data_IF_594765076447
#
_entry.id   IF_594765076447
#
_cell.length_a   1.000
_cell.length_b   1.000
_cell.length_c   1.000
_cell.angle_alpha   90.00
_cell.angle_beta   90.00
_cell.angle_gamma   90.00
#
_symmetry.space_group_name_H-M   'P 1'
#
loop_
_entity.id
_entity.type
_entity.pdbx_description
1 polymer ?
#
# COMPACT_ATOMS: atom_id res chain seq x y z
N UNK A 1 -3.27 -19.81 4.00
CA UNK A 1 -1.79 -19.17 3.95
C UNK A 1 -0.68 -20.29 3.65
N UNK A 2 -0.54 -20.18 2.26
CA UNK A 2 0.78 -21.41 1.80
C UNK A 2 2.08 -20.63 2.02
N UNK A 3 2.47 -19.85 2.47
CA UNK A 3 3.55 -19.60 3.35
C UNK A 3 3.74 -18.32 4.25
N UNK A 4 4.47 -19.01 4.88
CA UNK A 4 4.30 -17.61 6.48
C UNK A 4 5.90 -16.75 6.13
N UNK A 5 6.49 -16.81 4.95
CA UNK A 5 7.76 -15.91 4.38
C UNK A 5 8.01 -15.77 3.11
N UNK A 6 8.52 -14.79 3.63
CA UNK A 6 8.39 -13.58 1.66
C UNK A 6 9.65 -14.81 1.27
N UNK A 7 9.22 -14.44 -0.30
CA UNK A 7 10.11 -15.22 -1.19
C UNK A 7 10.95 -14.42 -2.11
N UNK A 8 12.13 -14.03 -1.81
CA UNK A 8 13.05 -13.33 -2.30
C UNK A 8 13.84 -14.22 -3.56
N UNK A 9 13.61 -15.40 -3.49
CA UNK A 9 14.12 -16.28 -4.99
C UNK A 9 13.77 -15.22 -6.68
N UNK A 10 14.28 -13.96 -6.22
CA UNK A 10 14.55 -13.51 -8.11
C UNK A 10 15.31 -13.75 -8.73
N UNK A 11 15.00 -13.71 -10.15
CA UNK A 11 15.84 -13.81 -11.45
C UNK A 11 16.85 -12.16 -11.93
N UNK A 12 17.51 -11.98 -12.42
CA UNK A 12 18.34 -10.89 -12.47
C UNK A 12 17.58 -9.94 -13.43
N UNK A 13 16.34 -10.34 -14.42
CA UNK A 13 15.34 -9.28 -14.72
C UNK A 13 14.21 -9.07 -13.84
N UNK A 14 13.92 -9.90 -12.78
CA UNK A 14 13.22 -9.28 -11.77
C UNK A 14 13.40 -8.45 -10.76
N UNK A 15 14.95 -8.44 -10.45
CA UNK A 15 15.55 -7.75 -9.41
C UNK A 15 15.52 -6.14 -10.07
N UNK A 16 15.50 -6.43 -11.65
CA UNK A 16 15.76 -4.57 -12.18
C UNK A 16 14.71 -4.07 -12.04
N UNK A 17 13.47 -5.14 -12.37
CA UNK A 17 11.95 -4.66 -12.47
C UNK A 17 11.39 -3.84 -11.08
N UNK A 18 12.00 -5.31 -10.03
CA UNK A 18 10.73 -4.64 -8.60
C UNK A 18 11.80 -4.29 -7.32
N UNK A 19 13.06 -4.13 -7.63
CA UNK A 19 14.15 -3.61 -6.84
C UNK A 19 14.77 -2.44 -8.08
N UNK A 20 15.07 -2.11 -8.81
CA UNK A 20 15.50 -1.32 -9.60
C UNK A 20 16.19 0.00 -8.82
N UNK A 21 15.62 0.23 -7.58
CA UNK A 21 16.13 1.41 -7.04
C UNK A 21 17.89 0.44 -6.40
N UNK A 22 18.15 -0.38 -6.45
CA UNK A 22 18.95 -1.52 -5.69
C UNK A 22 19.97 -2.01 -6.84
N UNK A 23 19.19 -2.44 -7.89
CA UNK A 23 19.69 -2.57 -8.67
C UNK A 23 19.99 -2.63 -10.39
N UNK A 24 20.98 -2.49 -10.80
CA UNK A 24 20.70 -1.94 -12.25
C UNK A 24 22.31 -1.17 -12.50
N UNK A 25 22.18 -0.21 -13.70
CA UNK A 25 23.92 0.27 -13.73
C UNK A 25 24.53 1.05 -12.52
N UNK A 26 25.49 0.95 -12.01
CA UNK A 26 26.33 1.61 -11.50
C UNK A 26 25.95 3.01 -10.93
N UNK A 27 25.73 3.32 -9.28
CA UNK A 27 26.57 2.97 -9.00
C UNK A 27 25.51 1.74 -7.83
N UNK A 28 24.12 1.45 -8.47
CA UNK A 28 23.93 0.32 -7.86
C UNK A 28 24.62 -0.91 -8.33
N UNK A 29 23.67 -2.25 -7.54
CA UNK A 29 24.28 -3.43 -7.44
C UNK A 29 24.04 -4.12 -8.72
N UNK A 30 24.98 -5.21 -9.15
CA UNK A 30 24.87 -5.72 -10.15
C UNK A 30 23.68 -6.99 -10.04
N UNK A 31 22.50 -6.90 -10.46
CA UNK A 31 21.59 -8.06 -10.47
C UNK A 31 22.03 -9.30 -10.97
N UNK A 32 22.78 -9.67 -11.55
CA UNK A 32 23.12 -10.83 -12.36
C UNK A 32 23.79 -11.42 -11.16
N UNK A 33 24.80 -10.60 -10.42
CA UNK A 33 25.27 -11.42 -8.87
C UNK A 33 24.60 -12.05 -8.00
N UNK A 34 23.38 -11.52 -7.72
CA UNK A 34 22.64 -11.13 -6.54
C UNK A 34 21.33 -12.26 -6.75
N UNK A 35 21.18 -12.76 -8.84
CA UNK A 35 20.39 -13.47 -9.23
C UNK A 35 20.18 -14.86 -8.06
N UNK A 36 19.06 -15.44 -7.74
CA UNK A 36 18.67 -16.99 -7.24
C UNK A 36 19.63 -16.97 -6.04
N UNK A 37 19.90 -15.59 -5.10
CA UNK A 37 20.66 -15.48 -3.92
C UNK A 37 19.22 -14.93 -3.05
N UNK A 38 18.31 -15.60 -2.29
CA UNK A 38 17.80 -14.87 -1.69
C UNK A 38 18.76 -13.94 -0.23
N UNK A 39 19.34 -14.11 0.34
CA UNK A 39 20.10 -13.73 1.42
C UNK A 39 20.54 -12.56 1.26
N UNK A 40 21.43 -12.95 -0.24
CA UNK A 40 22.16 -11.95 -0.69
C UNK A 40 20.98 -10.32 -0.70
N UNK A 41 19.75 -11.23 -1.27
CA UNK A 41 19.02 -10.08 -2.09
C UNK A 41 18.23 -9.53 -1.00
N UNK A 42 18.03 -9.97 0.21
CA UNK A 42 17.70 -9.52 1.33
C UNK A 42 18.45 -8.45 2.15
N UNK A 43 20.15 -8.92 2.11
CA UNK A 43 20.49 -8.09 3.06
C UNK A 43 21.19 -7.00 1.91
N UNK A 44 20.38 -6.43 0.96
CA UNK A 44 20.64 -5.66 -0.53
C UNK A 44 19.73 -5.04 -0.14
N UNK A 45 18.18 -5.33 0.11
CA UNK A 45 17.42 -4.24 -0.09
C UNK A 45 16.85 -3.55 1.56
N UNK A 46 17.04 -4.88 2.14
CA UNK A 46 16.56 -4.08 4.01
C UNK A 46 17.43 -3.76 4.50
N UNK A 47 18.71 -3.50 3.77
CA UNK A 47 20.03 -3.17 5.05
C UNK A 47 20.08 -1.57 4.63
N UNK A 48 20.05 -1.22 5.83
CA UNK A 48 19.52 0.49 6.18
C UNK A 48 20.45 1.31 5.64
N UNK A 49 22.02 1.12 5.34
CA UNK A 49 22.87 1.93 4.73
C UNK A 49 22.32 1.91 2.89
N UNK A 50 21.09 1.44 2.45
CA UNK A 50 20.94 1.37 1.17
C UNK A 50 19.09 2.00 0.83
N UNK A 51 18.47 2.15 2.15
CA UNK A 51 17.13 2.63 2.55
C UNK A 51 17.43 4.22 2.87
N UNK A 52 16.10 4.53 2.18
CA UNK A 52 15.29 5.89 2.73
C UNK A 52 14.91 6.27 3.93
N UNK A 53 14.42 4.68 4.19
CA UNK A 53 13.41 4.62 5.98
C UNK A 53 14.02 3.47 6.02
N UNK A 54 14.70 4.24 7.30
CA UNK A 54 15.53 2.62 8.26
C UNK A 54 14.45 2.06 8.73
N UNK A 55 14.81 0.87 9.19
CA UNK A 55 14.07 -0.59 9.56
C UNK A 55 15.13 -1.10 10.63
N UNK A 56 15.86 -0.49 11.00
CA UNK A 56 17.05 -1.12 12.24
C UNK A 56 18.06 -2.14 12.39
N UNK A 57 17.84 -2.23 10.44
CA UNK A 57 18.66 -3.58 9.91
C UNK A 57 20.40 -2.53 9.75
N UNK A 58 21.26 -2.79 10.51
CA UNK A 58 22.46 -2.26 10.66
C UNK A 58 23.46 -2.98 10.61
N UNK A 59 23.69 -4.16 11.21
CA UNK A 59 24.37 -5.22 11.07
C UNK A 59 24.26 -6.18 9.57
N UNK A 60 25.40 -6.68 9.93
CA UNK A 60 25.62 -7.56 8.54
C UNK A 60 24.28 -9.02 8.65
N UNK A 61 23.65 -9.51 7.79
CA UNK A 61 22.51 -10.66 8.01
C UNK A 61 21.69 -9.69 8.59
N UNK A 62 21.54 -8.40 8.85
CA UNK A 62 20.58 -8.22 9.29
C UNK A 62 18.92 -8.40 8.57
N UNK A 63 18.88 -7.68 7.17
CA UNK A 63 17.97 -8.22 6.13
C UNK A 63 17.80 -9.36 6.11
N UNK A 64 18.68 -10.40 6.34
CA UNK A 64 17.91 -11.72 5.76
C UNK A 64 17.10 -12.21 7.17
N UNK A 65 17.97 -11.97 8.21
CA UNK A 65 17.46 -12.38 9.75
C UNK A 65 16.01 -11.58 9.81
N UNK A 66 15.76 -10.35 9.34
CA UNK A 66 14.63 -9.87 9.63
C UNK A 66 13.80 -9.84 8.24
N UNK A 67 14.17 -10.20 7.52
CA UNK A 67 12.87 -10.23 6.31
C UNK A 67 11.56 -10.39 6.72
N UNK A 68 10.45 -10.36 5.87
CA UNK A 68 9.20 -10.48 6.13
C UNK A 68 8.50 -11.56 6.10
N UNK A 69 8.11 -11.54 7.66
CA UNK A 69 7.33 -13.30 7.90
C UNK A 69 6.03 -12.95 8.77
N UNK A 70 5.58 -13.81 8.99
CA UNK A 70 4.03 -14.01 8.90
C UNK A 70 3.15 -13.79 8.42
N UNK A 71 1.48 -13.79 9.09
CA UNK A 71 0.01 -13.18 8.58
C UNK A 71 0.41 -11.39 7.53
N UNK A 72 1.07 -10.40 8.29
CA UNK A 72 1.65 -9.24 8.13
C UNK A 72 2.55 -8.92 7.52
N UNK A 73 4.11 -9.76 7.37
CA UNK A 73 4.71 -9.76 6.39
C UNK A 73 5.48 -8.71 7.44
N UNK A 74 5.83 -8.99 8.69
CA UNK A 74 6.49 -8.32 9.59
C UNK A 74 8.17 -8.01 9.32
N UNK A 75 8.65 -7.34 9.14
CA UNK A 75 10.40 -7.14 8.38
C UNK A 75 11.08 -5.90 9.36
N UNK A 76 12.55 -5.98 9.46
CA UNK A 76 13.19 -5.20 10.17
C UNK A 76 13.13 -5.21 11.39
N UNK A 77 14.88 -5.07 12.01
CA UNK A 77 15.00 -5.94 13.27
C UNK A 77 14.14 -4.48 14.56
N UNK A 78 14.06 -3.38 13.66
CA UNK A 78 13.23 -2.84 14.60
C UNK A 78 11.62 -3.37 14.79
N UNK A 79 10.92 -3.86 14.08
CA UNK A 79 9.42 -4.24 14.12
C UNK A 79 9.98 -5.53 15.06
N UNK A 80 10.95 -6.25 14.98
CA UNK A 80 10.84 -7.38 15.47
C UNK A 80 11.24 -7.64 17.01
N UNK A 81 12.00 -6.36 17.02
CA UNK A 81 12.36 -5.92 18.53
C UNK A 81 10.98 -5.63 19.45
N UNK A 82 10.23 -4.38 18.60
CA UNK A 82 8.89 -4.21 19.13
C UNK A 82 8.09 -4.94 19.59
N UNK A 83 7.79 -6.13 18.27
CA UNK A 83 7.22 -6.73 19.02
C UNK A 83 7.69 -8.26 20.16
N UNK A 84 8.73 -8.74 19.73
CA UNK A 84 9.72 -9.19 20.76
C UNK A 84 9.59 -8.45 22.28
N UNK A 85 9.89 -7.40 22.60
CA UNK A 85 9.28 -6.43 23.54
C UNK A 85 7.85 -6.53 23.96
N UNK A 86 6.91 -6.69 23.39
CA UNK A 86 5.21 -7.05 23.89
C UNK A 86 4.88 -8.88 24.32
N UNK A 87 5.93 -9.62 23.66
CA UNK A 87 5.71 -11.14 24.20
C UNK A 87 6.75 -11.25 24.86
N UNK A 88 7.92 -10.69 25.49
CA UNK A 88 9.31 -11.36 26.15
C UNK A 88 9.98 -12.30 25.54
N UNK A 89 10.48 -11.49 24.06
CA UNK A 89 11.21 -12.33 23.34
C UNK A 89 12.16 -11.17 22.96
N UNK A 90 13.52 -11.77 22.28
CA UNK A 90 14.54 -10.66 21.90
C UNK A 90 14.05 -10.71 20.39
N UNK A 91 14.56 -9.93 19.47
CA UNK A 91 14.00 -9.58 18.25
C UNK A 91 14.58 -10.97 17.50
N UNK A 92 15.31 -11.75 17.63
CA UNK A 92 15.57 -13.00 16.48
C UNK A 92 14.89 -14.08 17.04
N UNK A 93 14.41 -14.52 18.21
CA UNK A 93 13.51 -15.27 19.15
C UNK A 93 12.44 -14.99 18.21
N UNK A 94 11.66 -13.38 18.57
CA UNK A 94 10.55 -13.22 17.98
C UNK A 94 10.44 -13.25 16.08
N UNK A 95 11.70 -13.16 15.17
CA UNK A 95 11.73 -13.41 14.22
C UNK A 95 11.60 -14.84 13.65
N UNK A 96 12.02 -16.08 14.36
CA UNK A 96 11.65 -17.40 14.01
C UNK A 96 10.32 -17.86 14.86
N UNK A 97 9.77 -16.88 15.86
CA UNK A 97 8.59 -17.50 16.50
C UNK A 97 7.47 -17.07 15.25
N UNK A 98 7.72 -15.68 14.51
CA UNK A 98 6.51 -14.90 13.63
C UNK A 98 6.30 -16.00 12.36
N UNK A 99 8.20 -16.85 12.03
CA UNK A 99 7.54 -17.78 11.12
C UNK A 99 6.52 -18.98 11.32
N UNK A 100 6.26 -19.14 12.78
CA UNK A 100 5.25 -20.43 13.37
C UNK A 100 3.68 -19.83 13.06
N UNK A 101 2.71 -20.72 12.69
CA UNK A 101 1.38 -20.38 13.04
C UNK A 101 0.92 -19.60 13.81
N UNK A 102 1.38 -19.95 14.75
CA UNK A 102 1.13 -19.08 16.72
C UNK A 102 1.05 -17.61 16.22
N UNK A 103 3.12 -17.85 16.06
CA UNK A 103 3.62 -16.04 15.96
C UNK A 103 3.20 -15.56 14.91
N UNK A 104 2.30 -15.96 14.12
CA UNK A 104 2.40 -15.03 12.60
C UNK A 104 0.64 -14.40 12.79
N UNK A 105 0.10 -15.10 13.69
CA UNK A 105 -1.23 -14.60 14.18
C UNK A 105 -1.13 -13.72 15.20
N UNK A 106 -0.12 -13.84 16.08
CA UNK A 106 -0.11 -12.85 17.11
C UNK A 106 0.77 -11.72 16.62
N UNK A 107 1.55 -11.78 15.65
CA UNK A 107 2.26 -10.28 15.53
C UNK A 107 0.89 -9.61 14.50
N UNK A 108 0.26 -9.95 13.89
CA UNK A 108 -0.63 -9.77 12.97
C UNK A 108 -1.68 -8.89 13.80
N UNK A 109 -2.22 -9.64 15.01
CA UNK A 109 -3.09 -9.19 16.09
C UNK A 109 -2.37 -7.67 16.65
N UNK A 110 -0.85 -7.97 17.37
CA UNK A 110 -0.28 -6.90 17.24
C UNK A 110 -0.02 -5.76 16.92
N UNK A 111 0.54 -5.92 15.98
CA UNK A 111 0.35 -5.41 14.91
C UNK A 111 -1.44 -4.35 14.68
N UNK A 112 -2.01 -4.97 14.37
CA UNK A 112 -3.64 -4.53 14.80
C UNK A 112 -3.36 -3.40 15.72
N UNK A 113 -3.25 -3.74 16.65
CA UNK A 113 -3.15 -2.80 18.29
C UNK A 113 -2.96 -2.15 17.94
N UNK A 114 -1.34 -2.35 18.17
CA UNK A 114 -0.47 -0.96 18.11
C UNK A 114 -0.95 0.02 16.76
N UNK A 115 -1.25 -0.21 16.39
CA UNK A 115 -1.39 0.79 15.15
C UNK A 115 -2.56 1.64 15.36
N UNK A 116 -3.69 0.99 16.08
CA UNK A 116 -4.95 1.18 16.67
C UNK A 116 -6.20 1.23 14.81
N UNK A 117 -5.92 0.02 14.68
CA UNK A 117 -6.98 -0.08 13.54
C UNK A 117 -8.35 -0.33 13.67
N UNK A 118 -8.61 -0.75 14.68
CA UNK A 118 -9.95 -0.86 15.17
C UNK A 118 -10.72 0.45 14.93
N UNK A 119 -9.54 1.72 15.48
CA UNK A 119 -10.33 3.30 15.24
C UNK A 119 -10.77 3.47 13.15
N UNK A 120 -9.50 2.85 12.66
CA UNK A 120 -10.37 2.85 11.60
C UNK A 120 -11.14 1.54 10.99
N UNK A 121 -11.55 0.76 11.36
CA UNK A 121 -12.26 -0.42 10.76
C UNK A 121 -13.73 0.29 11.29
N UNK A 122 -13.69 0.61 12.44
CA UNK A 122 -15.37 1.19 12.81
C UNK A 122 -15.80 2.67 11.96
N UNK A 123 -15.37 2.71 11.60
CA UNK A 123 -15.55 3.71 10.06
C UNK A 123 -15.89 3.25 8.76
N UNK A 124 -15.65 1.79 8.57
CA UNK A 124 -15.62 1.27 7.11
C UNK A 124 -14.58 1.45 6.10
N UNK A 125 -13.57 2.83 6.54
CA UNK A 125 -13.06 3.66 5.54
C UNK A 125 -11.61 2.69 5.21
N UNK A 126 -12.39 1.51 3.89
CA UNK A 126 -11.21 0.40 3.57
C UNK A 126 -9.72 1.28 2.99
N UNK A 127 -10.00 2.55 2.14
CA UNK A 127 -8.59 3.56 1.64
C UNK A 127 -7.82 3.64 2.87
N UNK A 128 -8.15 4.24 4.06
CA UNK A 128 -7.81 4.68 4.67
C UNK A 128 -7.24 3.82 5.80
N UNK A 129 -7.95 2.36 5.80
CA UNK A 129 -7.20 1.36 6.32
C UNK A 129 -6.11 0.85 5.45
N UNK A 130 -6.00 0.90 4.02
CA UNK A 130 -5.09 0.44 2.81
C UNK A 130 -3.76 1.44 3.52
N UNK A 131 -4.03 2.47 3.32
CA UNK A 131 -2.84 3.48 3.68
C UNK A 131 -2.00 3.46 4.83
N UNK A 132 -2.97 3.05 6.06
CA UNK A 132 -2.24 2.61 6.86
C UNK A 132 -1.44 1.07 7.47
N UNK A 133 -2.30 0.54 6.52
CA UNK A 133 -1.41 -0.81 6.95
C UNK A 133 -0.37 -1.22 5.82
N UNK A 134 -0.34 -0.30 4.55
CA UNK A 134 0.57 -0.32 3.12
C UNK A 134 1.30 0.86 3.16
N UNK A 135 1.04 1.78 3.63
CA UNK A 135 2.25 3.26 3.71
C UNK A 135 1.63 3.65 2.00
N UNK A 136 0.29 3.24 1.47
CA UNK A 136 -0.02 3.81 0.16
C UNK A 136 -1.34 2.88 -0.33
N UNK A 137 -1.83 3.54 -1.42
CA UNK A 137 -2.84 2.39 -2.33
C UNK A 137 -2.36 1.31 -3.01
N UNK A 138 -1.21 0.55 -2.83
CA UNK A 138 -1.23 -0.69 -3.43
C UNK A 138 -2.36 -1.94 -2.57
N UNK A 139 -2.75 -2.59 -3.24
CA UNK A 139 -3.70 -3.33 -3.19
C UNK A 139 -5.30 -3.07 -2.85
N UNK A 140 -5.27 -1.65 -3.19
CA UNK A 140 -6.72 -1.50 -2.33
C UNK A 140 -8.05 -1.78 -3.20
N UNK A 141 -7.69 -2.23 -4.52
CA UNK A 141 -8.55 -2.55 -5.51
C UNK A 141 -9.26 -4.17 -4.79
N UNK A 142 -7.79 -5.00 -4.44
CA UNK A 142 -8.59 -6.62 -4.00
C UNK A 142 -9.05 -6.40 -2.82
N UNK A 143 -8.40 -5.50 -1.49
CA UNK A 143 -9.02 -5.35 -0.48
C UNK A 143 -10.30 -4.85 -0.89
N UNK A 144 -10.71 -4.24 -1.46
CA UNK A 144 -12.37 -3.61 -1.39
C UNK A 144 -13.08 -4.92 -1.90
N UNK A 145 -12.33 -5.59 -2.88
CA UNK A 145 -13.01 -6.80 -3.59
C UNK A 145 -13.22 -7.59 -2.25
N UNK A 146 -12.09 -8.24 -1.56
CA UNK A 146 -12.39 -9.15 -0.32
C UNK A 146 -13.22 -8.38 0.84
N UNK A 147 -13.40 -7.14 0.94
CA UNK A 147 -13.99 -6.52 2.23
C UNK A 147 -15.60 -6.77 1.72
N UNK A 148 -15.75 -6.57 0.23
CA UNK A 148 -17.67 -6.59 -0.37
C UNK A 148 -17.82 -8.20 -0.12
N UNK A 149 -16.83 -9.00 -0.31
CA UNK A 149 -17.29 -10.67 -0.42
C UNK A 149 -17.34 -10.61 1.10
N UNK A 150 -16.64 -10.38 1.84
CA UNK A 150 -16.57 -10.41 3.44
C UNK A 150 -18.31 -10.68 4.20
N UNK A 151 -18.39 -9.07 3.82
CA UNK A 151 -19.50 -8.18 3.67
C UNK A 151 -21.10 -9.72 3.41
N UNK A 152 -20.66 -10.04 2.10
CA UNK A 152 -21.86 -10.75 1.91
C UNK A 152 -21.70 -12.09 2.30
N UNK A 153 -20.96 -12.67 2.64
CA UNK A 153 -20.39 -13.68 3.32
C UNK A 153 -21.24 -13.99 4.92
N UNK A 154 -21.04 -12.81 5.56
CA UNK A 154 -21.68 -12.45 6.62
C UNK A 154 -23.02 -11.92 6.97
N UNK A 155 -24.09 -11.27 5.69
CA UNK A 155 -25.13 -11.85 5.83
C UNK A 155 -25.11 -10.17 5.98
N UNK A 156 -23.94 -8.96 5.88
CA UNK A 156 -24.17 -8.03 6.06
C UNK A 156 -24.44 -7.42 4.53
N UNK A 157 -25.76 -6.23 4.35
CA UNK A 157 -25.39 -5.40 3.12
C UNK A 157 -24.85 -4.29 3.02
N UNK A 158 -24.50 -3.85 2.47
CA UNK A 158 -23.57 -2.60 2.28
C UNK A 158 -24.20 -1.13 2.60
N UNK A 159 -25.53 -1.75 2.34
CA UNK A 159 -26.60 -0.31 2.60
C UNK A 159 -26.80 -0.57 4.17
N UNK A 160 -27.15 -1.53 4.60
CA UNK A 160 -27.06 -1.21 6.16
C UNK A 160 -26.10 -1.18 7.14
N UNK A 161 -25.21 -1.03 6.59
CA UNK A 161 -23.97 0.06 7.15
C UNK A 161 -23.25 1.25 7.06
N UNK A 162 -24.49 1.91 5.81
CA UNK A 162 -24.42 2.80 5.71
C UNK A 162 -22.76 3.47 4.99
N UNK A 163 -22.39 2.38 4.43
CA UNK A 163 -21.24 2.20 3.24
C UNK A 163 -22.27 3.10 2.28
N UNK A 164 -22.74 4.00 2.23
CA UNK A 164 -23.22 4.82 1.44
C UNK A 164 -22.31 5.48 0.37
N UNK A 165 -22.89 6.60 -0.71
CA UNK A 165 -22.04 7.27 -1.66
C UNK A 165 -21.18 8.78 -1.02
N UNK A 166 -20.95 8.42 0.30
CA UNK A 166 -19.71 9.25 1.49
C UNK A 166 -18.49 8.08 0.68
N UNK A 167 -18.65 7.07 0.32
CA UNK A 167 -17.17 6.21 -0.50
C UNK A 167 -16.54 7.36 -1.76
N UNK A 168 -16.83 8.28 -2.10
CA UNK A 168 -16.91 9.17 -3.13
C UNK A 168 -15.91 10.32 -2.78
N UNK A 169 -16.54 11.07 -1.13
CA UNK A 169 -15.77 12.27 -0.80
C UNK A 169 -14.57 11.72 -0.37
N UNK A 170 -14.54 10.69 0.22
CA UNK A 170 -12.77 9.73 1.09
C UNK A 170 -11.89 9.13 -0.12
N UNK A 171 -12.71 9.51 -1.39
CA UNK A 171 -12.04 9.35 -2.41
C UNK A 171 -11.25 10.39 -3.03
N UNK A 172 -11.77 11.79 -3.21
CA UNK A 172 -11.49 12.99 -3.43
C UNK A 172 -10.08 12.62 -2.72
N UNK A 173 -10.37 12.80 -1.41
CA UNK A 173 -8.94 12.84 -0.96
C UNK A 173 -7.77 12.18 -0.50
N UNK A 174 -8.19 11.21 -1.21
CA UNK A 174 -7.25 10.08 -1.41
C UNK A 174 -6.81 9.75 -2.84
N UNK A 175 -7.37 10.11 -3.92
CA UNK A 175 -6.92 10.13 -5.58
C UNK A 175 -5.40 10.58 -5.55
N UNK A 176 -5.04 11.42 -4.11
CA UNK A 176 -4.00 13.05 -4.73
C UNK A 176 -4.48 13.68 -5.84
N UNK A 177 -3.66 14.13 -6.54
CA UNK A 177 -4.01 15.06 -8.01
C UNK A 177 -3.57 14.32 -8.99
N UNK A 178 -5.02 14.29 -9.82
CA UNK A 178 -5.57 13.66 -11.00
C UNK A 178 -5.05 14.44 -12.31
N UNK A 179 -4.47 14.10 -13.06
CA UNK A 179 -3.95 15.21 -14.18
C UNK A 179 -3.51 14.32 -15.51
N UNK A 180 -3.66 14.54 -16.86
CA UNK A 180 -3.39 14.19 -18.04
C UNK A 180 -2.42 13.15 -17.58
N UNK A 181 -2.63 11.94 -18.27
CA UNK A 181 -2.32 10.87 -17.86
C UNK A 181 -2.12 10.06 -16.96
N UNK A 182 -3.30 10.33 -16.23
CA UNK A 182 -3.89 9.32 -15.28
C UNK A 182 -4.75 8.38 -15.72
N UNK A 183 -5.05 7.04 -15.13
CA UNK A 183 -5.57 6.28 -15.99
C UNK A 183 -6.12 5.64 -14.35
N UNK A 184 -7.30 4.83 -14.35
CA UNK A 184 -8.16 3.91 -13.58
C UNK A 184 -9.52 4.87 -13.00
N UNK A 185 -9.84 3.78 -11.90
CA UNK A 185 -11.15 4.13 -11.81
C UNK A 185 -11.67 5.36 -11.26
N UNK A 186 -10.52 6.24 -10.27
CA UNK A 186 -10.69 7.58 -10.17
C UNK A 186 -10.51 8.21 -10.96
N UNK A 187 -10.25 8.47 -12.39
CA UNK A 187 -10.37 8.82 -13.17
C UNK A 187 -11.85 9.17 -13.98
N UNK A 188 -12.27 7.61 -14.17
CA UNK A 188 -13.73 7.21 -14.58
C UNK A 188 -14.61 8.44 -13.76
N UNK A 189 -14.61 8.23 -11.73
CA UNK A 189 -16.03 8.83 -11.67
C UNK A 189 -15.31 9.89 -11.59
N UNK A 190 -14.76 10.42 -12.36
CA UNK A 190 -14.23 12.36 -11.69
C UNK A 190 -14.84 12.73 -13.66
N UNK A 191 -14.54 11.49 -14.67
CA UNK A 191 -15.10 11.99 -16.10
C UNK A 191 -16.81 11.91 -16.28
N UNK A 192 -17.35 10.71 -15.35
CA UNK A 192 -18.78 10.90 -14.99
C UNK A 192 -19.33 12.04 -14.43
N UNK A 193 -18.83 12.42 -13.49
CA UNK A 193 -18.96 13.87 -12.31
C UNK A 193 -18.47 15.33 -13.08
N UNK A 194 -17.97 15.04 -14.29
CA UNK A 194 -18.09 15.58 -15.57
C UNK A 194 -18.64 16.12 -16.34
N UNK A 195 -19.34 14.49 -16.46
CA UNK A 195 -20.73 14.68 -17.78
C UNK A 195 -19.48 13.99 -19.16
N UNK A 196 -18.71 13.79 -19.05
CA UNK A 196 -17.77 13.13 -20.03
C UNK A 196 -17.73 11.20 -20.66
N UNK A 197 -17.15 11.33 -21.26
CA UNK A 197 -17.12 10.21 -21.57
C UNK A 197 -16.47 9.56 -20.60
N UNK A 198 -16.94 8.71 -19.83
CA UNK A 198 -15.98 7.59 -18.39
C UNK A 198 -15.26 6.55 -18.75
N UNK A 199 -14.22 6.94 -19.75
CA UNK A 199 -13.24 5.73 -20.39
C UNK A 199 -11.88 5.31 -19.26
N UNK A 200 -11.69 6.48 -18.12
CA UNK A 200 -10.86 5.80 -17.17
C UNK A 200 -9.36 5.81 -17.61
N UNK A 201 -9.41 6.99 -19.14
CA UNK A 201 -8.41 7.52 -19.43
C UNK A 201 -8.21 9.01 -19.22
N UNK A 202 -7.43 9.97 -18.59
CA UNK A 202 -7.46 11.15 -18.35
C UNK A 202 -6.53 11.60 -19.44
N UNK A 203 -7.09 11.75 -20.79
CA UNK A 203 -6.59 11.90 -21.64
C UNK A 203 -6.92 14.08 -21.84
N UNK A 204 -6.73 14.20 -23.55
CA UNK A 204 -6.48 15.92 -24.07
C UNK A 204 -8.39 16.47 -23.49
N UNK A 205 -9.07 14.95 -24.12
CA UNK A 205 -10.42 15.84 -23.98
C UNK A 205 -10.91 15.63 -22.24
N UNK A 206 -10.77 14.44 -21.38
CA UNK A 206 -10.84 15.16 -20.54
C UNK A 206 -10.00 16.26 -19.40
N UNK A 207 -8.83 16.55 -19.75
CA UNK A 207 -7.74 18.08 -19.21
C UNK A 207 -8.74 19.32 -20.04
N UNK A 208 -9.38 19.02 -21.08
CA UNK A 208 -9.77 20.64 -20.95
C UNK A 208 -11.89 20.46 -20.69
N UNK A 209 -12.20 19.57 -20.38
CA UNK A 209 -13.40 19.21 -19.36
C UNK A 209 -13.03 19.97 -18.27
N UNK A 210 -12.51 19.43 -17.54
CA UNK A 210 -11.97 19.47 -16.55
C UNK A 210 -11.58 21.10 -16.01
N UNK A 211 -10.72 21.69 -17.24
CA UNK A 211 -10.55 23.36 -17.42
C UNK A 211 -11.87 24.12 -17.07
N UNK A 212 -12.21 23.54 -18.00
CA UNK A 212 -13.99 23.97 -18.05
C UNK A 212 -14.74 24.69 -17.16
N UNK A 213 -14.58 23.03 -16.63
CA UNK A 213 -15.55 23.13 -15.04
C UNK A 213 -14.86 23.81 -14.05
N UNK A 214 -13.80 23.74 -13.53
CA UNK A 214 -12.90 25.04 -12.44
C UNK A 214 -12.90 26.17 -13.12
N UNK A 215 -12.91 26.42 -14.31
CA UNK A 215 -13.50 28.12 -14.57
C UNK A 215 -14.96 28.27 -14.37
N UNK A 216 -16.26 27.46 -14.89
CA UNK A 216 -17.13 27.80 -13.93
C UNK A 216 -17.47 27.59 -12.56
N UNK A 217 -16.96 26.78 -11.84
CA UNK A 217 -16.85 27.07 -10.48
C UNK A 217 -16.18 27.90 -9.70
N UNK A 218 -15.18 28.62 -10.53
CA UNK A 218 -14.62 29.53 -9.68
C UNK A 218 -13.52 28.93 -8.90
N UNK A 219 -12.92 28.03 -9.69
CA UNK A 219 -11.53 27.62 -9.87
C UNK A 219 -10.65 27.90 -9.95
N UNK A 220 -8.74 27.50 -10.32
CA UNK A 220 -7.86 27.70 -11.11
C UNK A 220 -8.48 26.40 -12.39
N UNK A 221 -8.41 27.08 -13.40
CA UNK A 221 -8.28 26.29 -14.19
C UNK A 221 -7.02 25.49 -14.84
N UNK A 222 -6.59 24.97 -14.28
CA UNK A 222 -4.94 24.44 -14.06
C UNK A 222 -4.87 22.99 -15.10
N UNK A 223 -6.25 22.47 -15.28
CA UNK A 223 -6.39 21.42 -15.48
C UNK A 223 -6.23 20.06 -14.64
N UNK A 224 -6.13 20.02 -13.53
CA UNK A 224 -5.14 19.12 -12.21
C UNK A 224 -6.21 18.95 -11.67
N UNK A 225 -7.00 18.06 -11.03
CA UNK A 225 -8.39 17.80 -10.08
C UNK A 225 -7.65 17.74 -8.51
N UNK A 226 -7.48 18.45 -8.05
CA UNK A 226 -6.78 18.16 -6.48
C UNK A 226 -7.73 18.43 -5.63
N UNK A 227 -7.40 18.45 -4.06
CA UNK A 227 -8.67 18.51 -2.94
C UNK A 227 -9.99 19.52 -3.23
N UNK A 228 -9.40 20.81 -3.90
CA UNK A 228 -10.26 21.83 -4.01
C UNK A 228 -11.57 21.73 -5.22
N UNK A 229 -10.69 20.67 -5.87
CA UNK A 229 -11.51 20.47 -7.30
C UNK A 229 -12.45 19.53 -7.21
N UNK A 230 -11.73 18.45 -6.18
CA UNK A 230 -12.90 17.37 -5.46
C UNK A 230 -13.72 17.70 -4.77
N UNK A 231 -13.57 18.38 -3.93
CA UNK A 231 -14.56 19.11 -2.75
C UNK A 231 -15.93 19.63 -3.40
N UNK A 232 -15.85 20.23 -4.88
CA UNK A 232 -16.73 21.27 -5.18
C UNK A 232 -17.34 19.96 -6.04
N UNK A 233 -16.94 19.20 -7.31
CA UNK A 233 -17.14 18.21 -7.62
C UNK A 233 -18.40 17.20 -7.23
N UNK A 234 -17.65 16.68 -6.38
CA UNK A 234 -18.85 15.54 -5.69
C UNK A 234 -19.94 16.48 -4.57
N UNK A 235 -19.71 17.53 -3.89
CA UNK A 235 -20.59 18.44 -3.52
C UNK A 235 -22.04 18.25 -4.31
#
# INVERSE_FOLDING_TARGET
FKRLEENLNYSAKALRSVFGRYFGEPPKADADEYARNPEMIANRVYNDEYRKYKMGNVNEGDGWRFRGRGLKQLTGRYNYTKFGESVGMTAEEAAEYVATPSGAIESACWFWDTTKLNDIADTDNVVLMTKKINGGNIGLEDRQKRYKHALQVLGMDAEDLGVDDGFIGDIADDIGVLRKGCKGEGVKLMQEALGVSADGDFGPGTERALKEWQSANGLVADGVAGPATFAKLFD
#
